data_IF_551763701940
#
_entry.id   IF_551763701940
#
_cell.length_a   1.000
_cell.length_b   1.000
_cell.length_c   1.000
_cell.angle_alpha   90.00
_cell.angle_beta   90.00
_cell.angle_gamma   90.00
#
_symmetry.space_group_name_H-M   'P 1'
#
loop_
_entity.id
_entity.type
_entity.pdbx_description
1 polymer ?
#
# COMPACT_ATOMS: atom_id res chain seq x y z
N UNK A 1 -20.37 29.36 -13.51
CA UNK A 1 -19.83 30.24 -14.40
C UNK A 1 -19.94 29.19 -15.81
N UNK A 2 -20.02 29.88 -16.84
CA UNK A 2 -20.24 29.11 -18.01
C UNK A 2 -19.00 28.11 -18.32
N UNK A 3 -20.69 26.81 -18.65
CA UNK A 3 -19.87 25.57 -19.77
C UNK A 3 -19.41 26.08 -20.78
N UNK A 4 -17.98 26.15 -20.90
CA UNK A 4 -17.23 26.19 -21.70
C UNK A 4 -17.67 25.35 -23.27
N UNK A 5 -18.46 25.26 -24.25
CA UNK A 5 -18.64 24.50 -25.14
C UNK A 5 -17.22 23.97 -25.73
N UNK A 6 -17.18 22.29 -26.25
CA UNK A 6 -16.40 21.83 -27.14
C UNK A 6 -15.75 22.34 -28.54
N UNK A 7 -17.07 23.47 -29.15
CA UNK A 7 -16.68 24.19 -29.95
C UNK A 7 -16.18 25.08 -29.63
N UNK A 8 -16.04 25.95 -28.69
CA UNK A 8 -15.28 27.19 -27.80
C UNK A 8 -13.97 26.79 -27.92
N UNK A 9 -13.90 25.61 -26.90
CA UNK A 9 -12.72 24.43 -26.61
C UNK A 9 -11.72 24.73 -28.15
N UNK A 10 -12.55 23.81 -28.79
CA UNK A 10 -11.49 23.74 -29.77
C UNK A 10 -11.16 24.76 -30.88
N UNK A 11 -12.17 25.96 -30.90
CA UNK A 11 -11.96 27.19 -31.59
C UNK A 11 -10.39 28.06 -30.70
N UNK A 12 -10.47 28.05 -29.88
CA UNK A 12 -9.18 28.25 -28.90
C UNK A 12 -7.92 27.78 -29.21
N UNK A 13 -8.01 26.82 -29.12
CA UNK A 13 -7.28 25.35 -29.57
C UNK A 13 -6.26 25.58 -30.83
N UNK A 14 -7.45 25.51 -32.09
CA UNK A 14 -7.45 26.26 -33.44
C UNK A 14 -6.58 27.60 -33.26
N UNK A 15 -6.83 28.80 -32.37
CA UNK A 15 -6.18 30.00 -32.62
C UNK A 15 -4.73 29.83 -31.66
N UNK A 16 -4.43 29.01 -30.80
CA UNK A 16 -3.47 28.43 -30.34
C UNK A 16 -2.73 28.06 -30.79
N UNK A 17 -3.06 27.21 -31.73
CA UNK A 17 -1.67 26.31 -32.63
C UNK A 17 -1.56 27.43 -34.01
N UNK A 18 -2.32 28.10 -34.41
CA UNK A 18 -2.11 28.66 -35.74
C UNK A 18 -1.09 29.81 -34.89
N UNK A 19 -1.01 30.30 -34.22
CA UNK A 19 -0.62 31.34 -33.68
C UNK A 19 1.20 31.03 -33.56
N UNK A 20 1.13 29.70 -32.63
CA UNK A 20 2.12 28.94 -32.36
C UNK A 20 3.17 28.38 -33.95
N UNK A 21 2.54 27.84 -34.66
CA UNK A 21 3.00 26.98 -35.59
C UNK A 21 2.91 27.72 -37.46
N UNK A 22 2.15 28.96 -37.45
CA UNK A 22 1.59 29.79 -38.41
C UNK A 22 0.46 29.06 -39.11
N UNK A 23 0.13 27.40 -38.98
CA UNK A 23 -0.52 27.03 -39.70
C UNK A 23 -2.09 26.41 -39.01
N UNK A 24 -2.87 26.41 -38.96
CA UNK A 24 -4.10 25.65 -38.13
C UNK A 24 -3.82 23.96 -38.31
N UNK A 25 -4.73 23.75 -37.43
CA UNK A 25 -4.82 22.44 -37.76
C UNK A 25 -5.74 21.65 -38.42
N UNK A 26 -5.75 20.72 -39.48
CA UNK A 26 -6.53 20.55 -40.70
C UNK A 26 -7.65 19.57 -40.34
N UNK A 27 -8.82 19.81 -41.21
CA UNK A 27 -10.29 18.83 -40.60
C UNK A 27 -10.00 17.10 -39.80
N UNK A 28 -9.22 16.60 -40.34
CA UNK A 28 -9.29 15.64 -40.15
C UNK A 28 -8.44 15.57 -38.33
N UNK A 29 -7.59 16.43 -38.37
CA UNK A 29 -7.07 16.88 -37.16
C UNK A 29 -7.76 16.78 -35.82
N UNK A 30 -8.43 18.09 -36.61
CA UNK A 30 -9.71 18.60 -35.73
C UNK A 30 -10.54 17.71 -35.63
N UNK A 31 -11.34 16.63 -35.64
CA UNK A 31 -11.92 15.94 -35.88
C UNK A 31 -11.35 14.36 -35.04
N UNK A 32 -10.36 14.35 -34.73
CA UNK A 32 -9.40 13.32 -33.85
C UNK A 32 -9.29 14.55 -32.36
N UNK A 33 -9.15 15.22 -32.18
CA UNK A 33 -9.26 16.10 -30.99
C UNK A 33 -10.51 16.28 -30.31
N UNK A 34 -11.60 16.55 -31.18
CA UNK A 34 -12.46 16.53 -30.96
C UNK A 34 -13.41 15.15 -30.46
N UNK A 35 -12.99 14.59 -30.54
CA UNK A 35 -13.00 12.80 -30.69
C UNK A 35 -12.78 12.67 -29.24
N UNK A 36 -11.22 12.79 -28.70
CA UNK A 36 -10.75 12.86 -27.54
C UNK A 36 -11.51 13.62 -26.78
N UNK A 37 -12.00 15.03 -26.68
CA UNK A 37 -12.89 15.46 -25.87
C UNK A 37 -14.48 15.60 -25.70
N UNK A 38 -14.58 14.85 -27.07
CA UNK A 38 -16.19 13.95 -26.68
C UNK A 38 -15.91 13.11 -25.65
N UNK A 39 -14.89 12.05 -25.81
CA UNK A 39 -15.00 10.84 -24.99
C UNK A 39 -14.67 11.10 -23.88
N UNK A 40 -13.94 12.19 -23.07
CA UNK A 40 -13.57 13.26 -21.76
C UNK A 40 -15.25 13.81 -21.47
N UNK A 41 -15.88 14.58 -22.61
CA UNK A 41 -17.00 15.21 -21.95
C UNK A 41 -18.35 13.49 -22.07
N UNK A 42 -18.33 12.68 -22.78
CA UNK A 42 -19.05 11.20 -22.84
C UNK A 42 -18.83 11.02 -21.12
N UNK A 43 -17.74 10.73 -20.48
CA UNK A 43 -17.30 10.06 -19.50
C UNK A 43 -17.98 11.24 -18.54
N UNK A 44 -17.79 12.71 -18.80
CA UNK A 44 -18.55 13.67 -17.82
C UNK A 44 -20.54 13.71 -17.93
N UNK A 45 -20.56 13.69 -19.17
CA UNK A 45 -22.02 13.55 -19.37
C UNK A 45 -22.80 12.39 -18.79
N UNK A 46 -22.43 11.56 -19.23
CA UNK A 46 -22.94 10.25 -18.38
C UNK A 46 -22.83 10.29 -16.45
N UNK A 47 -22.20 11.06 -15.86
CA UNK A 47 -21.70 11.72 -14.91
C UNK A 47 -23.35 12.91 -14.69
N UNK A 48 -23.52 13.81 -15.47
CA UNK A 48 -25.03 14.84 -15.85
C UNK A 48 -25.92 14.27 -15.97
N UNK A 49 -26.04 13.36 -16.72
CA UNK A 49 -27.48 12.67 -17.03
C UNK A 49 -28.21 12.25 -16.22
N UNK A 50 -27.70 11.51 -14.93
CA UNK A 50 -27.90 10.90 -14.00
C UNK A 50 -28.12 12.22 -12.55
N UNK A 51 -29.70 13.02 -12.88
CA UNK A 51 -29.32 14.26 -12.31
C UNK A 51 -29.07 14.47 -10.68
N UNK A 52 -29.29 15.43 -10.21
CA UNK A 52 -28.91 16.20 -8.73
C UNK A 52 -28.60 15.25 -8.01
N UNK A 53 -29.79 14.43 -7.68
CA UNK A 53 -30.09 13.21 -6.75
C UNK A 53 -28.77 12.51 -6.60
N UNK A 54 -27.60 11.88 -7.41
CA UNK A 54 -26.69 11.63 -7.21
C UNK A 54 -25.42 11.73 -7.01
N UNK A 55 -25.16 13.01 -7.02
CA UNK A 55 -24.33 13.38 -6.29
C UNK A 55 -24.24 14.07 -4.83
N UNK A 56 -25.50 13.73 -4.32
CA UNK A 56 -25.90 14.13 -2.60
C UNK A 56 -24.64 12.85 -1.92
N UNK A 57 -23.95 12.77 -1.00
CA UNK A 57 -23.75 11.91 -0.28
C UNK A 57 -24.73 11.15 0.45
N UNK A 58 -24.27 10.06 -0.32
CA UNK A 58 -25.84 8.76 0.25
C UNK A 58 -24.48 8.08 0.79
N UNK A 59 -25.30 6.78 1.88
CA UNK A 59 -24.37 5.28 2.00
C UNK A 59 -24.27 4.48 0.65
N UNK A 60 -23.81 4.09 0.48
CA UNK A 60 -23.21 2.99 -0.44
C UNK A 60 -22.25 1.81 -0.36
N UNK A 61 -22.22 0.79 -0.37
CA UNK A 61 -21.76 -0.23 -0.17
C UNK A 61 -20.65 -0.67 -1.36
N UNK A 62 -19.32 -0.55 -0.76
CA UNK A 62 -18.28 -0.25 -1.77
C UNK A 62 -17.11 -1.14 -1.67
N UNK A 63 -16.72 -1.72 -2.60
CA UNK A 63 -15.13 -2.49 -2.21
C UNK A 63 -14.06 -1.43 -2.62
N UNK A 64 -13.33 -1.10 -1.45
CA UNK A 64 -12.16 -0.29 -1.88
C UNK A 64 -11.01 -1.56 -1.78
N UNK A 65 -9.91 -0.81 -3.06
CA UNK A 65 -9.20 -1.56 -3.80
C UNK A 65 -7.77 -0.60 -3.10
N UNK A 66 -6.98 -0.32 -2.19
CA UNK A 66 -5.76 0.57 -1.94
C UNK A 66 -4.21 -0.11 -2.31
N UNK A 67 -3.51 0.51 -3.03
CA UNK A 67 -2.34 -0.23 -3.62
C UNK A 67 -0.97 0.78 -3.47
N UNK A 68 0.07 0.36 -2.63
CA UNK A 68 1.02 1.50 -2.72
C UNK A 68 2.77 0.32 -3.24
N UNK A 69 3.26 0.87 -3.67
CA UNK A 69 4.67 0.40 -4.13
C UNK A 69 5.50 0.33 -2.75
N UNK A 70 6.23 -0.80 -2.58
CA UNK A 70 7.10 -0.68 -1.25
C UNK A 70 8.26 -0.64 -1.73
N UNK A 71 8.16 0.21 -0.92
CA UNK A 71 10.23 0.52 -0.62
C UNK A 71 10.83 1.89 -1.70
N UNK A 72 9.36 2.47 -2.49
CA UNK A 72 9.88 3.57 -3.57
C UNK A 72 9.97 4.59 -2.58
N UNK A 73 9.69 5.15 -1.01
CA UNK A 73 9.83 6.02 -0.80
C UNK A 73 11.83 6.07 -0.16
N UNK A 74 12.07 5.19 -0.03
CA UNK A 74 13.96 4.71 0.72
C UNK A 74 14.60 4.71 -0.82
N UNK A 75 13.82 4.37 -2.44
CA UNK A 75 14.14 4.44 -3.06
C UNK A 75 14.49 6.27 -4.05
N UNK A 76 13.04 6.88 -3.60
CA UNK A 76 13.60 8.20 -4.34
C UNK A 76 14.24 9.16 -2.95
N UNK A 77 14.77 8.54 -2.22
CA UNK A 77 15.76 9.23 -1.72
C UNK A 77 17.20 9.06 -1.72
N UNK A 78 17.42 8.24 -2.43
CA UNK A 78 18.36 7.22 -3.39
C UNK A 78 18.87 7.97 -4.48
N UNK A 79 17.76 8.02 -5.59
CA UNK A 79 18.07 8.37 -6.67
C UNK A 79 17.80 9.28 -7.59
N UNK A 80 18.12 9.64 -8.59
CA UNK A 80 17.92 11.05 -9.45
C UNK A 80 16.13 11.05 -9.41
N UNK A 81 15.77 12.30 -9.10
CA UNK A 81 14.30 12.48 -9.47
C UNK A 81 13.66 12.21 -11.10
N UNK A 82 14.50 12.48 -11.85
CA UNK A 82 13.59 12.40 -13.45
C UNK A 82 13.30 10.45 -13.23
N UNK A 83 14.62 9.69 -12.92
CA UNK A 83 14.35 8.15 -12.97
C UNK A 83 13.30 7.49 -11.81
N UNK A 84 12.95 8.20 -11.01
CA UNK A 84 12.15 7.72 -9.95
C UNK A 84 10.78 8.42 -10.36
N UNK A 85 10.34 9.28 -10.84
CA UNK A 85 9.17 10.06 -11.72
C UNK A 85 8.97 9.30 -13.08
N UNK A 86 10.02 8.62 -13.86
CA UNK A 86 9.66 8.15 -14.62
C UNK A 86 9.09 6.58 -14.16
N UNK A 87 9.93 6.09 -13.22
CA UNK A 87 9.22 4.93 -12.79
C UNK A 87 8.00 4.64 -12.36
N UNK A 88 7.65 5.72 -11.27
CA UNK A 88 6.57 5.97 -11.04
C UNK A 88 5.33 6.22 -12.15
N UNK A 89 5.54 6.70 -13.02
CA UNK A 89 4.54 7.09 -14.03
C UNK A 89 4.07 5.82 -14.99
N UNK A 90 5.24 4.85 -15.08
CA UNK A 90 4.93 3.43 -15.97
C UNK A 90 4.32 2.62 -14.65
N UNK A 91 4.61 2.54 -13.71
CA UNK A 91 3.98 1.93 -13.06
C UNK A 91 2.14 2.14 -13.17
N UNK A 92 1.98 3.54 -12.56
CA UNK A 92 1.00 4.43 -12.76
C UNK A 92 -0.24 4.12 -13.77
N UNK A 93 0.98 4.19 -15.33
CA UNK A 93 -0.22 3.85 -16.33
C UNK A 93 -0.41 2.34 -16.50
N UNK A 94 0.45 1.44 -16.05
CA UNK A 94 0.30 0.16 -15.86
C UNK A 94 -0.86 -0.66 -15.02
N UNK A 95 -1.09 0.09 -13.63
CA UNK A 95 -2.01 -0.19 -13.05
C UNK A 95 -3.07 0.42 -13.35
N UNK A 96 -3.62 1.44 -13.93
CA UNK A 96 -4.76 2.32 -14.73
C UNK A 96 -5.11 1.80 -15.70
N UNK A 97 -4.36 0.92 -16.51
CA UNK A 97 -4.68 0.17 -17.59
C UNK A 97 -5.75 -1.17 -16.98
N UNK A 98 -5.24 -1.74 -15.90
CA UNK A 98 -6.09 -3.25 -15.18
C UNK A 98 -7.02 -2.64 -14.72
N UNK A 99 -6.66 -1.42 -13.77
CA UNK A 99 -8.38 -0.56 -13.01
C UNK A 99 -9.66 -0.68 -13.86
N UNK A 100 -9.24 0.49 -14.96
CA UNK A 100 -9.97 0.44 -16.10
C UNK A 100 -10.63 -0.88 -16.87
N UNK A 101 -9.70 -1.76 -17.02
CA UNK A 101 -10.47 -3.22 -17.33
C UNK A 101 -11.66 -4.15 -16.72
N UNK A 102 -11.41 -3.54 -15.52
CA UNK A 102 -12.42 -3.76 -14.03
C UNK A 102 -13.27 -3.30 -13.62
N UNK A 103 -13.18 -1.89 -14.87
CA UNK A 103 -14.39 -0.97 -14.44
C UNK A 103 -14.28 -0.59 -13.22
N UNK A 104 -13.49 -0.54 -12.31
CA UNK A 104 -13.23 0.33 -10.79
C UNK A 104 -12.68 1.88 -11.57
N UNK A 105 -13.47 2.10 -10.46
CA UNK A 105 -13.04 3.98 -10.24
C UNK A 105 -11.47 4.30 -9.88
N UNK A 106 -10.65 4.85 -10.49
CA UNK A 106 -9.26 5.34 -9.78
C UNK A 106 -10.01 6.83 -8.69
N UNK A 107 -10.42 6.84 -7.43
CA UNK A 107 -10.99 7.74 -7.06
C UNK A 107 -9.32 8.91 -6.50
N UNK A 108 -8.40 8.74 -6.21
CA UNK A 108 -7.61 9.24 -5.86
C UNK A 108 -5.91 8.62 -6.07
N UNK A 109 -4.74 9.37 -6.51
CA UNK A 109 -3.51 8.97 -6.83
C UNK A 109 -3.25 9.73 -5.42
N UNK A 110 -2.10 8.77 -4.21
CA UNK A 110 -1.06 9.50 -2.56
C UNK A 110 -0.56 9.28 -3.05
N UNK A 111 0.60 10.00 -3.82
CA UNK A 111 1.94 9.91 -4.31
C UNK A 111 2.19 8.64 -4.99
N UNK A 112 2.71 7.69 -4.05
CA UNK A 112 3.10 6.26 -4.95
C UNK A 112 1.98 5.46 -4.20
N UNK A 113 0.68 5.79 -4.05
CA UNK A 113 -0.21 4.82 -3.41
C UNK A 113 -1.44 5.17 -4.77
N UNK A 114 -2.12 4.15 -4.99
CA UNK A 114 -3.18 4.53 -5.40
C UNK A 114 -4.71 3.97 -4.74
N UNK A 115 -5.44 4.35 -4.78
CA UNK A 115 -7.17 4.46 -4.69
C UNK A 115 -8.24 3.88 -5.48
N UNK A 116 -8.66 2.69 -5.46
CA UNK A 116 -9.54 2.22 -6.11
C UNK A 116 -11.23 1.78 -5.86
N UNK A 117 -12.39 2.34 -6.02
CA UNK A 117 -13.15 1.95 -5.41
C UNK A 117 -14.25 1.34 -6.77
N UNK A 118 -14.54 0.22 -6.26
CA UNK A 118 -15.77 -0.50 -7.01
C UNK A 118 -17.07 -0.70 -6.21
N UNK A 119 -17.98 -0.55 -6.55
CA UNK A 119 -19.53 0.39 -6.10
C UNK A 119 -19.45 1.48 -6.12
N UNK A 120 -18.86 2.06 -6.47
CA UNK A 120 -19.23 4.08 -7.18
C UNK A 120 -18.55 4.56 -8.36
N UNK A 121 -18.90 5.52 -8.75
CA UNK A 121 -19.88 6.08 -9.27
C UNK A 121 -20.90 5.11 -9.50
N UNK A 122 -20.72 4.14 -9.68
CA UNK A 122 -21.38 2.93 -10.79
C UNK A 122 -21.48 1.32 -9.55
N UNK A 123 -22.59 0.68 -9.56
CA UNK A 123 -22.44 -0.31 -8.63
C UNK A 123 -23.13 -1.45 -9.48
N UNK A 124 -21.78 -2.55 -8.94
CA UNK A 124 -22.63 -4.08 -9.64
C UNK A 124 -22.83 -5.34 -8.84
N UNK A 125 -22.89 -6.18 -9.38
CA UNK A 125 -23.43 -7.25 -8.31
C UNK A 125 -21.89 -8.22 -7.87
N UNK A 126 -21.02 -7.73 -9.14
CA UNK A 126 -20.01 -8.50 -8.92
C UNK A 126 -18.77 -7.69 -8.48
N UNK A 127 -18.76 -6.36 -7.98
CA UNK A 127 -17.67 -5.40 -7.68
C UNK A 127 -16.86 -5.88 -6.09
N UNK A 128 -16.81 -7.18 -5.67
CA UNK A 128 -16.02 -7.54 -4.76
C UNK A 128 -15.53 -8.93 -5.73
N UNK A 129 -15.66 -9.31 -6.32
CA UNK A 129 -15.09 -10.26 -7.68
C UNK A 129 -14.30 -8.97 -8.87
N UNK A 130 -14.56 -8.27 -9.23
CA UNK A 130 -13.94 -7.45 -9.91
C UNK A 130 -12.93 -6.57 -8.96
N UNK A 131 -13.10 -6.10 -7.74
CA UNK A 131 -11.77 -5.92 -7.18
C UNK A 131 -10.93 -6.97 -7.14
N UNK A 132 -10.79 -8.17 -6.46
CA UNK A 132 -10.29 -9.23 -6.16
C UNK A 132 -9.31 -9.53 -7.63
N UNK A 133 -10.08 -9.87 -8.80
CA UNK A 133 -9.57 -9.79 -9.81
C UNK A 133 -8.75 -8.77 -10.03
N UNK A 134 -8.96 -7.34 -10.18
CA UNK A 134 -8.09 -6.17 -10.68
C UNK A 134 -6.65 -6.17 -9.95
N UNK A 135 -6.77 -6.64 -8.48
CA UNK A 135 -5.83 -6.75 -7.35
C UNK A 135 -4.62 -7.99 -7.82
N UNK A 136 -4.98 -9.45 -8.26
CA UNK A 136 -4.11 -10.39 -8.78
C UNK A 136 -3.52 -9.74 -10.17
N UNK A 137 -4.49 -9.41 -11.08
CA UNK A 137 -4.12 -8.86 -11.94
C UNK A 137 -3.08 -7.83 -11.80
N UNK A 138 -3.22 -6.33 -10.88
CA UNK A 138 -2.20 -5.38 -11.19
C UNK A 138 -0.63 -5.94 -10.46
N UNK A 139 -0.70 -7.28 -9.42
CA UNK A 139 0.34 -7.97 -9.00
C UNK A 139 0.73 -8.87 -10.00
N UNK A 140 0.33 -9.27 -11.03
CA UNK A 140 0.72 -9.75 -12.31
C UNK A 140 1.60 -8.75 -13.01
N UNK A 141 0.81 -7.72 -13.46
CA UNK A 141 1.56 -6.31 -13.98
C UNK A 141 2.75 -5.89 -13.51
N UNK A 142 2.77 -5.61 -12.16
CA UNK A 142 4.03 -5.43 -11.88
C UNK A 142 5.18 -6.44 -11.61
N UNK A 143 5.11 -7.86 -11.57
CA UNK A 143 6.15 -8.91 -12.35
C UNK A 143 6.75 -8.52 -13.67
N UNK A 144 5.43 -8.47 -14.82
CA UNK A 144 5.82 -8.55 -15.94
C UNK A 144 6.68 -7.10 -16.08
N UNK A 145 6.02 -6.03 -15.48
CA UNK A 145 7.29 -4.68 -15.59
C UNK A 145 8.71 -4.38 -15.01
N UNK A 146 8.70 -5.39 -14.12
CA UNK A 146 9.89 -5.91 -13.55
C UNK A 146 10.81 -6.58 -14.22
N UNK A 147 10.13 -7.74 -14.84
CA UNK A 147 11.34 -7.60 -16.03
C UNK A 147 11.65 -7.08 -17.15
N UNK A 148 10.70 -5.95 -17.24
CA UNK A 148 11.28 -5.15 -18.01
C UNK A 148 12.37 -4.17 -17.48
N UNK A 149 12.31 -3.67 -16.07
CA UNK A 149 12.94 -2.49 -15.22
C UNK A 149 13.99 -3.14 -15.23
N UNK A 150 14.36 -4.70 -15.40
CA UNK A 150 15.82 -5.25 -14.68
C UNK A 150 16.10 -5.41 -16.24
N UNK A 151 15.73 -5.53 -17.68
CA UNK A 151 16.41 -5.54 -18.49
C UNK A 151 17.17 -4.26 -18.94
N UNK A 152 16.34 -3.17 -18.52
CA UNK A 152 17.00 -1.63 -18.57
C UNK A 152 17.41 -1.31 -17.92
N UNK A 153 18.24 -2.13 -16.52
CA UNK A 153 18.69 -1.57 -15.26
C UNK A 153 17.98 -0.58 -14.69
N UNK A 154 16.71 -0.58 -14.73
CA UNK A 154 15.80 0.52 -12.96
C UNK A 154 15.84 -0.34 -12.10
N UNK A 155 15.69 0.39 -11.33
CA UNK A 155 14.92 -0.32 -10.24
C UNK A 155 14.11 -1.10 -10.06
N UNK A 156 13.66 -2.37 -9.24
CA UNK A 156 12.36 -2.99 -9.45
C UNK A 156 11.30 -2.35 -8.38
N UNK A 157 10.20 -2.57 -8.57
CA UNK A 157 9.41 -2.07 -7.84
C UNK A 157 8.46 -2.86 -7.76
N UNK A 158 7.76 -2.85 -6.32
CA UNK A 158 6.73 -3.84 -5.54
C UNK A 158 5.52 -3.35 -5.18
N UNK A 159 4.74 -4.01 -5.41
CA UNK A 159 2.86 -3.73 -4.75
C UNK A 159 2.70 -4.10 -3.57
N UNK A 160 2.46 -3.73 -2.78
CA UNK A 160 1.14 -3.80 -1.27
C UNK A 160 -0.27 -3.55 -1.89
N UNK A 161 -0.93 -4.41 -1.55
CA UNK A 161 -2.49 -4.74 -1.50
C UNK A 161 -3.17 -4.38 -0.82
N UNK A 162 -4.41 -3.77 -0.41
CA UNK A 162 -5.26 -3.91 1.02
C UNK A 162 -6.39 -3.84 0.17
N UNK A 163 -7.53 -4.78 0.54
CA UNK A 163 -8.92 -4.70 -0.43
C UNK A 163 -10.02 -5.14 1.15
N UNK A 164 -10.37 -4.03 1.25
CA UNK A 164 -12.21 -3.72 2.40
C UNK A 164 -13.38 -3.71 1.52
N UNK A 165 -14.14 -4.79 1.40
CA UNK A 165 -15.48 -3.82 1.17
C UNK A 165 -16.47 -3.75 2.55
N UNK A 166 -17.51 -2.34 2.60
CA UNK A 166 -18.09 -1.48 3.55
C UNK A 166 -19.00 -1.01 3.14
N UNK A 167 -19.70 0.34 4.14
CA UNK A 167 -20.50 0.73 4.14
C UNK A 167 -20.27 1.61 4.11
N UNK A 168 -19.98 2.89 3.19
CA UNK A 168 -19.39 4.59 2.91
C UNK A 168 -20.34 5.05 2.95
N UNK A 169 -20.01 6.60 2.82
CA UNK A 169 -20.50 7.84 2.13
C UNK A 169 -20.38 8.41 1.02
N UNK A 170 -20.84 7.84 -0.01
CA UNK A 170 -20.04 8.35 -1.23
C UNK A 170 -21.08 9.28 -1.87
N UNK A 171 -20.13 10.51 -2.30
CA UNK A 171 -20.87 11.63 -3.38
C UNK A 171 -19.80 12.77 -3.44
N UNK A 172 -20.19 13.79 -3.60
CA UNK A 172 -19.57 15.11 -3.55
C UNK A 172 -19.05 15.69 -2.47
N UNK A 173 -18.35 15.74 -1.87
CA UNK A 173 -17.47 16.46 -0.96
C UNK A 173 -17.01 18.40 -1.19
N UNK A 174 -16.88 19.12 -0.15
CA UNK A 174 -16.16 20.23 -0.68
C UNK A 174 -16.81 21.45 -0.53
N UNK A 175 -16.74 22.52 -0.68
CA UNK A 175 -17.03 23.87 -1.40
C UNK A 175 -17.78 24.31 -2.66
N UNK A 176 -18.24 25.10 -2.81
CA UNK A 176 -18.92 25.86 -4.55
C UNK A 176 -17.45 25.76 -5.18
N UNK A 177 -16.45 25.94 -4.56
CA UNK A 177 -14.66 26.43 -5.26
C UNK A 177 -13.99 25.26 -5.87
N UNK A 178 -14.54 24.18 -4.93
CA UNK A 178 -13.51 22.81 -4.73
C UNK A 178 -14.43 21.66 -4.48
N UNK A 179 -14.75 21.14 -5.22
CA UNK A 179 -15.29 19.60 -4.85
C UNK A 179 -14.93 18.40 -5.51
N UNK A 180 -14.59 17.16 -5.03
CA UNK A 180 -14.84 15.97 -5.60
C UNK A 180 -15.53 15.20 -5.27
N UNK A 181 -16.07 14.34 -6.25
CA UNK A 181 -16.83 13.11 -5.72
C UNK A 181 -15.47 11.96 -4.99
N UNK A 182 -16.07 11.58 -3.86
CA UNK A 182 -15.13 10.76 -3.22
C UNK A 182 -15.96 9.70 -1.93
N UNK A 183 -15.73 8.96 -1.60
CA UNK A 183 -16.04 8.31 -0.07
C UNK A 183 -15.68 8.69 1.11
N UNK A 184 -15.88 8.34 2.16
CA UNK A 184 -15.42 8.73 3.21
C UNK A 184 -16.19 7.51 4.37
N UNK A 185 -15.89 7.53 5.17
CA UNK A 185 -16.68 6.61 6.15
C UNK A 185 -14.86 5.87 6.73
N UNK A 186 -15.25 5.09 8.14
CA UNK A 186 -14.16 3.92 8.70
C UNK A 186 -13.65 2.74 7.84
N UNK A 187 -14.52 2.43 6.92
CA UNK A 187 -14.25 1.79 5.96
C UNK A 187 -12.60 2.00 5.33
N UNK A 188 -13.22 3.35 4.84
CA UNK A 188 -11.90 3.76 3.88
C UNK A 188 -10.32 3.38 4.59
N UNK A 189 -10.45 3.83 5.69
CA UNK A 189 -9.20 4.27 6.55
C UNK A 189 -8.95 2.84 6.74
N UNK A 190 -10.09 2.40 7.65
CA UNK A 190 -9.99 0.64 7.09
C UNK A 190 -8.72 -0.20 6.20
N UNK A 191 -9.18 0.59 4.72
CA UNK A 191 -8.73 -0.04 3.87
C UNK A 191 -7.32 0.38 3.64
N UNK A 192 -6.71 1.45 3.64
CA UNK A 192 -5.49 2.13 3.76
C UNK A 192 -4.50 0.95 4.98
N UNK A 193 -5.14 0.84 6.26
CA UNK A 193 -4.66 -0.11 7.24
C UNK A 193 -4.50 -1.27 6.24
N UNK A 194 -5.14 -1.95 5.99
CA UNK A 194 -5.17 -3.08 5.69
C UNK A 194 -3.84 -3.03 4.68
N UNK A 195 -3.95 -1.80 3.66
CA UNK A 195 -3.07 -1.80 2.47
C UNK A 195 -1.87 -1.96 3.23
N UNK A 196 -1.49 -0.95 4.36
CA UNK A 196 0.01 -1.01 5.22
C UNK A 196 0.23 -2.28 6.30
N UNK A 197 -0.36 -3.37 6.09
CA UNK A 197 -0.18 -4.65 6.47
C UNK A 197 0.37 -5.70 5.13
N UNK A 198 0.20 -5.32 4.25
CA UNK A 198 0.74 -6.25 2.85
C UNK A 198 1.95 -6.01 2.47
N UNK A 199 2.81 -7.19 2.62
CA UNK A 199 4.52 -7.36 2.06
C UNK A 199 4.33 -7.08 0.22
N UNK A 200 5.61 -7.02 -0.04
CA UNK A 200 5.89 -6.97 -1.54
C UNK A 200 5.24 -8.35 -1.68
N UNK A 201 4.39 -8.07 -2.88
CA UNK A 201 3.62 -8.63 -4.01
C UNK A 201 2.46 -9.34 -3.36
N UNK A 202 1.56 -8.87 -1.96
CA UNK A 202 0.92 -9.62 -1.08
C UNK A 202 -0.22 -8.34 -1.79
N UNK A 203 -1.57 -9.56 -1.59
CA UNK A 203 -2.79 -8.94 -1.39
C UNK A 203 -3.56 -9.41 -0.20
N UNK A 204 -3.62 -8.47 1.27
CA UNK A 204 -4.70 -8.09 2.09
C UNK A 204 -5.76 -8.30 1.49
N UNK A 205 -6.87 -9.36 2.41
CA UNK A 205 -8.27 -8.61 2.39
C UNK A 205 -8.99 -9.17 3.50
N UNK A 206 -9.91 -7.97 3.85
CA UNK A 206 -10.87 -7.70 5.19
C UNK A 206 -11.84 -9.19 5.34
N UNK A 207 -12.36 -9.58 6.36
CA UNK A 207 -12.77 -10.78 7.11
C UNK A 207 -14.21 -10.53 6.03
N UNK A 208 -14.36 -9.15 5.89
CA UNK A 208 -15.89 -8.19 5.26
C UNK A 208 -16.36 -8.68 3.70
N UNK A 209 -14.60 -8.23 3.35
CA UNK A 209 -14.28 -8.85 1.64
C UNK A 209 -14.43 -10.18 1.60
N UNK A 210 -13.86 -11.35 2.59
CA UNK A 210 -13.81 -13.06 2.89
C UNK A 210 -15.11 -13.10 2.49
N UNK A 211 -15.50 -13.14 3.53
CA UNK A 211 -17.20 -13.27 3.65
C UNK A 211 -18.34 -13.19 2.30
N UNK A 212 -17.85 -12.23 1.78
CA UNK A 212 -18.60 -12.16 0.16
C UNK A 212 -18.36 -13.27 -1.02
N UNK A 213 -16.67 -13.59 -1.09
CA UNK A 213 -16.27 -14.22 -2.07
C UNK A 213 -15.84 -15.73 -1.70
N UNK A 214 -15.63 -16.10 -0.27
CA UNK A 214 -15.27 -17.10 0.07
C UNK A 214 -15.22 -18.53 -0.85
N UNK A 215 -16.47 -18.66 -0.95
CA UNK A 215 -16.10 -19.49 -2.20
C UNK A 215 -15.46 -19.87 -3.95
N UNK A 216 -15.63 -17.98 -3.46
CA UNK A 216 -14.82 -18.35 -5.07
C UNK A 216 -13.47 -17.95 -5.19
N UNK A 217 -12.66 -18.09 -3.67
CA UNK A 217 -11.59 -17.47 -4.03
C UNK A 217 -10.50 -18.54 -2.93
N UNK A 218 -9.14 -18.69 -2.89
CA UNK A 218 -8.17 -19.17 -1.67
C UNK A 218 -7.80 -18.20 -1.41
N UNK A 219 -7.52 -18.25 0.17
CA UNK A 219 -7.30 -17.48 0.84
C UNK A 219 -6.46 -18.14 1.98
N UNK A 220 -5.35 -17.34 2.69
CA UNK A 220 -5.14 -17.84 3.78
C UNK A 220 -5.72 -17.96 5.38
N UNK A 221 -5.63 -18.76 6.09
CA UNK A 221 -6.06 -18.45 7.54
C UNK A 221 -6.18 -16.97 8.26
N UNK A 222 -7.11 -17.00 8.86
CA UNK A 222 -7.19 -15.25 9.47
C UNK A 222 -5.75 -15.10 10.12
N UNK A 223 -5.46 -13.88 10.16
CA UNK A 223 -4.59 -13.48 11.02
C UNK A 223 -5.12 -11.91 11.73
N UNK A 224 -5.34 -11.83 12.99
CA UNK A 224 -5.42 -10.82 13.88
C UNK A 224 -4.24 -9.53 13.49
N UNK A 225 -4.47 -8.19 13.47
CA UNK A 225 -3.84 -7.24 13.29
C UNK A 225 -4.65 -5.98 14.18
N UNK A 226 -3.72 -5.27 15.22
CA UNK A 226 -4.53 -4.23 16.00
C UNK A 226 -3.74 -2.90 14.87
N UNK A 227 -4.94 -2.43 14.91
CA UNK A 227 -4.81 -1.06 13.97
C UNK A 227 -5.07 0.14 14.98
N UNK A 228 -4.76 1.03 14.94
CA UNK A 228 -4.54 2.60 15.41
C UNK A 228 -6.54 2.98 15.60
N UNK A 229 -6.91 3.25 16.51
CA UNK A 229 -8.48 3.94 16.94
C UNK A 229 -9.66 2.63 16.31
N UNK A 230 -8.99 1.10 16.63
CA UNK A 230 -9.82 0.26 17.27
C UNK A 230 -9.70 -0.29 18.28
N UNK A 231 -10.22 -0.69 19.15
CA UNK A 231 -9.99 -1.26 20.39
C UNK A 231 -9.99 -3.35 20.22
N UNK A 232 -10.93 -3.65 19.44
CA UNK A 232 -10.87 -4.93 18.74
C UNK A 232 -9.69 -5.00 17.57
N UNK A 233 -8.92 -6.24 17.43
CA UNK A 233 -8.04 -6.45 16.55
C UNK A 233 -9.25 -7.13 15.33
N UNK A 234 -8.60 -6.51 13.91
CA UNK A 234 -9.17 -6.89 13.03
C UNK A 234 -8.80 -7.92 12.28
N UNK A 235 -9.64 -9.15 11.98
CA UNK A 235 -9.42 -10.46 11.09
C UNK A 235 -8.90 -10.14 9.66
N UNK A 236 -7.60 -10.38 9.34
CA UNK A 236 -7.09 -10.23 7.74
C UNK A 236 -6.63 -11.18 7.11
N UNK A 237 -6.83 -11.83 5.88
CA UNK A 237 -6.48 -12.46 4.89
C UNK A 237 -5.48 -12.36 3.79
N UNK A 238 -4.48 -13.24 3.55
CA UNK A 238 -3.82 -13.52 2.60
C UNK A 238 -4.40 -13.88 1.18
N UNK A 239 -4.98 -13.01 0.01
CA UNK A 239 -5.76 -13.95 -1.11
C UNK A 239 -4.50 -14.29 -1.93
N UNK A 240 -5.02 -15.74 -1.72
CA UNK A 240 -3.90 -16.90 -2.63
C UNK A 240 -3.92 -16.47 -4.00
N UNK A 241 -5.15 -16.88 -4.78
CA UNK A 241 -5.75 -17.49 -5.64
C UNK A 241 -7.09 -17.52 -6.28
N UNK A 242 -7.49 -16.92 -7.16
CA UNK A 242 -9.16 -17.34 -7.33
C UNK A 242 -8.95 -18.34 -8.54
N UNK A 243 -9.65 -19.39 -7.78
CA UNK A 243 -9.10 -20.76 -9.06
C UNK A 243 -10.17 -20.82 -10.37
N UNK A 244 -11.11 -20.06 -10.60
CA UNK A 244 -12.57 -20.45 -11.57
C UNK A 244 -11.83 -19.25 -12.28
N UNK A 245 -11.22 -18.20 -12.09
CA UNK A 245 -10.62 -17.31 -13.20
C UNK A 245 -8.73 -17.83 -13.53
N UNK A 246 -8.47 -19.20 -13.08
CA UNK A 246 -6.99 -19.64 -13.17
C UNK A 246 -5.92 -18.58 -12.57
N UNK A 247 -6.40 -17.58 -11.78
CA UNK A 247 -5.30 -16.47 -11.36
C UNK A 247 -4.78 -17.13 -9.71
N UNK A 248 -3.67 -16.57 -9.62
CA UNK A 248 -2.51 -16.86 -8.35
C UNK A 248 -2.12 -15.12 -8.26
N UNK A 249 -1.91 -14.86 -7.14
CA UNK A 249 -0.92 -13.76 -7.03
C UNK A 249 0.64 -14.51 -6.54
N UNK A 250 1.48 -13.81 -7.91
CA UNK A 250 2.61 -13.70 -7.93
C UNK A 250 3.62 -13.46 -6.60
N UNK A 251 3.45 -14.22 -5.10
CA UNK A 251 3.92 -13.98 -4.15
C UNK A 251 5.91 -13.73 -4.40
N UNK A 252 6.12 -12.62 -4.23
CA UNK A 252 7.63 -11.58 -4.42
C UNK A 252 8.29 -12.18 -3.12
N UNK A 253 7.57 -11.75 -2.31
CA UNK A 253 8.27 -12.14 -0.68
C UNK A 253 7.75 -12.73 -0.07
N UNK A 254 8.85 -14.03 0.82
CA UNK A 254 7.99 -15.14 1.48
C UNK A 254 8.26 -14.80 3.34
N UNK A 255 8.83 -13.12 3.77
CA UNK A 255 8.64 -12.97 5.25
C UNK A 255 7.45 -13.36 5.74
N UNK A 256 7.38 -13.94 7.25
CA UNK A 256 6.59 -13.81 8.11
C UNK A 256 5.52 -12.93 8.47
N UNK A 257 6.84 -11.29 8.38
CA UNK A 257 6.19 -10.37 9.35
C UNK A 257 6.87 -9.23 9.02
N UNK A 258 6.11 -8.13 8.95
CA UNK A 258 6.61 -6.74 8.73
C UNK A 258 7.65 -6.73 9.46
N UNK A 259 8.61 -5.22 9.21
CA UNK A 259 10.03 -4.63 9.70
C UNK A 259 9.56 -3.39 9.97
N UNK A 260 9.16 -3.10 10.78
CA UNK A 260 8.96 -1.59 11.13
C UNK A 260 10.44 -0.87 11.68
N UNK A 261 11.07 0.12 10.67
CA UNK A 261 11.73 1.08 11.43
C UNK A 261 11.58 1.81 12.58
N UNK A 262 12.16 2.02 13.80
CA UNK A 262 11.77 2.53 15.14
C UNK A 262 13.83 2.35 15.69
N UNK A 263 13.28 3.86 16.71
CA UNK A 263 14.35 3.86 17.51
C UNK A 263 14.14 4.14 18.44
N UNK A 264 14.50 2.85 19.73
CA UNK A 264 14.46 2.34 20.48
C UNK A 264 15.59 1.94 21.55
N UNK A 265 15.88 2.41 22.55
CA UNK A 265 16.99 2.37 23.39
C UNK A 265 17.18 1.01 24.27
N UNK A 266 18.08 0.39 24.09
CA UNK A 266 17.92 -1.59 24.42
C UNK A 266 19.07 -1.87 24.77
N UNK A 267 18.41 -2.29 25.93
CA UNK A 267 20.01 -2.80 27.05
C UNK A 267 20.30 -4.49 26.68
N UNK A 268 21.60 -4.83 26.42
CA UNK A 268 21.93 -6.03 25.68
C UNK A 268 22.93 -6.72 27.03
N UNK A 269 22.65 -8.40 27.24
CA UNK A 269 23.92 -9.19 27.74
C UNK A 269 24.46 -10.07 26.89
N UNK A 270 25.29 -10.37 27.14
CA UNK A 270 25.97 -12.05 26.52
C UNK A 270 25.77 -12.74 27.15
N UNK A 271 24.96 -13.80 26.58
CA UNK A 271 24.76 -15.13 26.64
C UNK A 271 25.95 -16.24 26.82
N UNK A 272 26.10 -16.89 27.66
CA UNK A 272 27.29 -18.15 27.02
C UNK A 272 26.70 -19.23 28.00
N UNK A 273 26.23 -20.41 27.06
CA UNK A 273 25.83 -21.75 27.43
C UNK A 273 24.51 -20.93 28.32
N UNK A 274 24.08 -21.36 29.48
CA UNK A 274 23.00 -20.39 30.29
C UNK A 274 22.97 -19.32 31.21
N UNK A 275 23.99 -18.97 31.30
CA UNK A 275 24.52 -17.66 31.87
C UNK A 275 24.84 -16.50 31.55
N UNK A 276 23.77 -15.73 31.94
CA UNK A 276 23.89 -14.48 31.33
C UNK A 276 24.62 -13.52 31.55
N UNK A 277 25.98 -13.27 30.74
CA UNK A 277 26.82 -11.81 31.64
C UNK A 277 26.62 -10.64 31.64
N UNK A 278 27.22 -10.52 33.28
CA UNK A 278 27.10 -9.07 33.86
C UNK A 278 27.15 -7.93 33.27
N UNK A 279 27.92 -7.66 32.18
CA UNK A 279 28.36 -6.62 31.18
C UNK A 279 27.47 -6.44 30.40
N UNK A 280 26.81 -5.03 30.94
CA UNK A 280 25.63 -4.31 30.10
C UNK A 280 26.02 -3.94 28.99
N UNK A 281 25.65 -3.82 27.64
CA UNK A 281 25.86 -3.26 26.41
C UNK A 281 24.48 -2.56 25.73
N UNK A 282 24.94 -0.76 25.84
CA UNK A 282 24.12 -0.06 25.70
C UNK A 282 23.82 -0.11 23.68
N UNK A 283 23.13 -0.33 23.41
CA UNK A 283 22.68 -0.23 21.60
C UNK A 283 21.23 0.63 21.23
N UNK A 284 20.84 0.58 20.41
CA UNK A 284 19.88 1.12 19.80
C UNK A 284 18.79 0.42 18.70
N UNK A 285 17.47 -0.34 19.20
CA UNK A 285 16.73 -0.61 17.97
C UNK A 285 16.93 -0.01 16.56
N UNK A 286 17.00 -0.05 15.66
CA UNK A 286 16.76 0.24 14.53
C UNK A 286 15.67 -0.19 13.39
N UNK A 287 15.17 -0.91 13.98
CA UNK A 287 13.75 -1.91 13.52
C UNK A 287 13.72 -2.98 14.33
N UNK A 288 12.71 -3.31 14.53
CA UNK A 288 11.46 -4.44 14.61
C UNK A 288 10.60 -5.11 13.69
N UNK A 289 10.70 -6.69 13.76
CA UNK A 289 9.61 -8.01 13.20
C UNK A 289 8.77 -8.62 14.07
N UNK A 290 7.88 -9.16 14.19
CA UNK A 290 7.48 -10.29 15.14
C UNK A 290 8.53 -11.43 15.20
N UNK A 291 9.41 -11.45 15.25
CA UNK A 291 10.75 -13.01 14.84
C UNK A 291 11.76 -12.62 15.41
N UNK A 292 12.54 -11.28 15.35
CA UNK A 292 13.26 -10.20 15.90
C UNK A 292 13.65 -9.17 15.39
N UNK A 293 14.66 -8.46 15.20
CA UNK A 293 15.00 -6.73 15.16
C UNK A 293 16.12 -6.37 14.87
N UNK A 294 16.68 -5.12 14.72
CA UNK A 294 17.96 -4.87 14.05
C UNK A 294 18.94 -3.81 15.35
N UNK A 295 20.12 -4.01 15.84
CA UNK A 295 20.44 -3.03 16.71
C UNK A 295 21.69 -2.20 16.04
N UNK A 296 22.15 -1.02 16.29
CA UNK A 296 23.14 -0.79 16.17
C UNK A 296 24.04 -0.66 17.89
N UNK A 297 24.82 -1.32 17.75
CA UNK A 297 26.03 -1.62 18.62
C UNK A 297 26.97 -0.86 18.67
N UNK A 298 27.95 -0.56 19.80
CA UNK A 298 29.05 0.10 19.82
C UNK A 298 30.03 -1.07 19.56
N UNK A 299 29.76 -1.89 19.77
CA UNK A 299 30.83 -2.99 19.84
C UNK A 299 30.40 -4.48 18.34
N UNK A 300 31.32 -5.21 17.85
CA UNK A 300 31.26 -6.50 17.47
C UNK A 300 30.75 -7.88 18.62
N UNK A 301 29.58 -8.00 17.85
CA UNK A 301 29.05 -9.60 18.48
C UNK A 301 29.43 -10.59 17.03
N UNK A 302 29.83 -11.58 17.46
CA UNK A 302 29.78 -12.63 16.46
C UNK A 302 28.21 -13.45 16.14
N UNK A 303 27.83 -13.97 14.77
CA UNK A 303 27.05 -14.30 14.59
C UNK A 303 26.79 -15.85 15.39
N UNK A 304 25.92 -16.10 15.79
CA UNK A 304 25.23 -17.52 16.55
C UNK A 304 25.40 -17.11 18.26
N UNK A 305 26.30 -15.99 18.61
CA UNK A 305 25.68 -15.99 20.07
C UNK A 305 24.62 -15.26 20.51
N UNK A 306 23.87 -15.34 21.69
CA UNK A 306 22.89 -15.14 22.08
C UNK A 306 22.54 -13.95 22.92
N UNK A 307 22.51 -13.17 23.17
CA UNK A 307 21.72 -11.78 23.71
C UNK A 307 20.86 -11.80 24.43
N UNK A 308 20.57 -11.42 25.73
CA UNK A 308 19.28 -11.17 26.96
C UNK A 308 18.98 -9.54 26.26
N UNK A 309 18.07 -9.09 26.16
CA UNK A 309 17.97 -7.84 25.52
C UNK A 309 16.57 -7.30 26.57
N UNK A 310 16.83 -5.98 26.84
CA UNK A 310 15.73 -5.66 27.67
C UNK A 310 15.49 -3.82 26.90
N UNK A 311 14.32 -3.34 27.09
CA UNK A 311 14.34 -2.37 26.13
C UNK A 311 12.01 -2.02 26.22
N UNK A 312 11.68 -0.71 26.49
CA UNK A 312 10.52 -0.18 26.46
C UNK A 312 9.77 -0.19 24.79
N UNK A 313 8.52 -0.88 24.79
CA UNK A 313 7.83 -0.52 24.10
C UNK A 313 6.68 0.07 24.59
N UNK A 314 7.15 1.88 24.06
CA UNK A 314 5.90 2.89 24.57
C UNK A 314 4.84 2.71 24.00
N UNK A 315 5.12 2.52 23.09
CA UNK A 315 3.29 2.69 22.04
C UNK A 315 1.94 1.52 22.77
N UNK A 316 2.71 0.78 23.60
CA UNK A 316 2.29 -0.37 24.15
C UNK A 316 2.04 -0.17 25.86
N UNK A 317 2.88 0.95 26.31
CA UNK A 317 3.13 0.85 27.38
C UNK A 317 3.57 -0.17 28.07
N UNK A 318 4.70 -1.03 27.87
CA UNK A 318 5.25 -2.38 28.08
C UNK A 318 6.58 -2.43 28.31
N UNK A 319 7.56 -2.65 29.26
CA UNK A 319 8.50 -3.16 29.56
C UNK A 319 9.45 -4.67 28.91
N UNK A 320 9.44 -4.95 28.01
CA UNK A 320 10.29 -5.83 27.69
C UNK A 320 11.26 -6.73 28.23
N UNK A 321 11.71 -7.60 29.53
CA UNK A 321 12.60 -8.23 29.96
C UNK A 321 12.53 -9.58 29.59
N UNK A 322 14.08 -10.04 29.65
CA UNK A 322 14.21 -11.03 29.48
C UNK A 322 14.26 -12.04 28.23
N UNK A 323 14.05 -11.17 27.17
CA UNK A 323 13.76 -11.56 25.30
C UNK A 323 15.42 -12.28 25.05
N UNK A 324 15.24 -13.19 24.62
CA UNK A 324 16.52 -14.04 24.29
C UNK A 324 16.56 -13.64 22.46
N UNK A 325 17.63 -13.28 21.73
CA UNK A 325 17.56 -12.88 20.68
C UNK A 325 19.43 -13.63 20.28
N UNK A 326 19.60 -14.16 18.80
CA UNK A 326 20.31 -14.43 18.45
C UNK A 326 21.10 -13.96 17.52
N UNK A 327 22.04 -13.61 17.24
CA UNK A 327 22.69 -12.40 15.96
C UNK A 327 23.06 -13.62 14.93
N UNK A 328 22.52 -12.93 13.59
CA UNK A 328 22.28 -13.90 12.84
C UNK A 328 23.32 -13.05 11.83
N UNK A 329 23.29 -12.01 11.40
CA UNK A 329 24.32 -11.40 10.91
C UNK A 329 24.95 -10.04 10.86
N UNK A 330 25.97 -9.84 11.33
CA UNK A 330 26.50 -8.24 11.24
C UNK A 330 27.59 -7.56 10.50
N UNK A 331 27.08 -6.03 10.45
CA UNK A 331 27.75 -5.15 9.48
C UNK A 331 28.53 -4.26 10.09
N UNK A 332 29.76 -4.00 9.77
CA UNK A 332 30.41 -2.47 10.33
C UNK A 332 29.53 -1.38 9.34
N UNK A 333 28.92 -0.19 10.45
CA UNK A 333 28.65 1.23 9.61
C UNK A 333 29.41 2.05 10.45
N UNK A 334 30.05 3.19 9.55
CA UNK A 334 30.76 4.36 10.36
C UNK A 334 30.49 4.53 11.78
N UNK A 335 32.45 3.37 11.88
CA UNK A 335 31.94 3.77 13.48
C UNK A 335 31.48 2.93 14.25
N UNK A 336 30.30 2.15 14.41
CA UNK A 336 29.43 1.28 14.99
C UNK A 336 29.06 0.05 14.06
N UNK A 337 28.62 -0.81 14.79
CA UNK A 337 27.91 -2.02 14.09
C UNK A 337 26.29 -2.40 14.19
N UNK A 338 26.22 -2.85 12.98
CA UNK A 338 24.70 -3.32 12.82
C UNK A 338 24.24 -4.53 12.83
N UNK A 339 23.29 -5.28 13.81
CA UNK A 339 23.62 -6.33 14.10
C UNK A 339 22.11 -7.13 13.73
N UNK A 340 21.75 -8.06 12.56
CA UNK A 340 20.41 -8.47 13.04
C UNK A 340 20.48 -9.85 13.61
N UNK A 341 19.24 -9.37 14.50
CA UNK A 341 19.11 -10.48 15.34
C UNK A 341 17.55 -11.35 15.71
N UNK A 342 17.38 -12.48 15.45
CA UNK A 342 16.07 -13.26 15.39
C UNK A 342 15.89 -13.52 17.01
N UNK A 343 14.64 -13.88 17.23
CA UNK A 343 14.14 -14.14 18.71
C UNK A 343 14.61 -15.64 18.68
N UNK A 344 14.64 -15.60 19.42
CA UNK A 344 14.98 -17.20 20.17
C UNK A 344 13.81 -17.57 21.27
N UNK A 345 13.67 -16.96 22.49
CA UNK A 345 12.86 -17.13 23.42
C UNK A 345 12.27 -16.11 23.92
N UNK A 346 11.43 -15.96 24.11
CA UNK A 346 10.22 -14.33 24.37
C UNK A 346 9.21 -14.76 25.13
N UNK A 347 8.85 -14.19 26.40
CA UNK A 347 7.48 -15.19 27.28
C UNK A 347 6.36 -14.78 26.12
N UNK A 348 5.13 -15.76 26.92
CA UNK A 348 3.71 -15.12 26.43
C UNK A 348 3.33 -14.22 26.52
N UNK A 349 3.47 -13.15 27.51
CA UNK A 349 2.75 -11.74 27.67
C UNK A 349 4.14 -11.00 26.71
N UNK A 350 5.46 -10.65 26.49
CA UNK A 350 5.82 -10.02 25.64
C UNK A 350 5.65 -10.32 24.43
N UNK A 351 5.52 -11.43 23.65
CA UNK A 351 5.50 -11.95 22.09
C UNK A 351 4.01 -10.89 21.87
N UNK A 352 2.94 -11.09 22.18
CA UNK A 352 1.53 -10.05 21.39
C UNK A 352 2.03 -8.98 21.91
N UNK A 353 2.65 -8.06 22.86
CA UNK A 353 3.11 -6.87 23.38
C UNK A 353 4.01 -5.95 22.11
N UNK A 354 5.42 -7.03 21.73
CA UNK A 354 6.13 -6.60 20.26
C UNK A 354 5.11 -6.86 18.89
N UNK A 355 4.04 -8.30 18.75
CA UNK A 355 3.46 -7.97 17.70
C UNK A 355 2.26 -6.51 17.50
N UNK A 356 1.66 -6.37 18.50
CA UNK A 356 1.34 -5.00 18.85
C UNK A 356 2.06 -3.72 18.72
N UNK A 357 3.27 -3.24 19.20
CA UNK A 357 4.14 -2.29 18.96
C UNK A 357 4.48 -2.65 17.50
N UNK A 358 4.72 -3.61 17.31
CA UNK A 358 5.19 -3.47 15.61
C UNK A 358 4.51 -3.44 14.82
N UNK A 359 2.66 -3.49 14.56
CA UNK A 359 1.46 -3.58 14.28
C UNK A 359 1.25 -1.57 13.98
N UNK A 360 1.47 -1.33 15.12
CA UNK A 360 0.87 -0.01 15.80
C UNK A 360 2.25 0.97 14.75
N UNK A 361 3.26 0.68 14.84
CA UNK A 361 4.29 1.52 14.40
C UNK A 361 4.17 1.45 12.23
N UNK A 362 3.83 -0.09 11.54
CA UNK A 362 3.40 -0.17 10.22
C UNK A 362 2.07 0.72 10.47
N UNK A 363 1.16 0.80 11.06
CA UNK A 363 0.00 1.13 11.04
C UNK A 363 -0.24 3.22 11.55
N UNK A 364 1.22 3.80 11.50
CA UNK A 364 1.20 5.12 11.67
C UNK A 364 2.47 5.42 10.63
N UNK A 365 2.20 4.63 9.56
CA UNK A 365 3.26 4.98 8.41
C UNK A 365 2.18 5.68 7.51
#
# INVERSE_FOLDING_TARGET
>A
MHNESIDETMQRLQAIVVRETGVGLGAAALAEVQGFLTAGDRLRADWVKTGDATLQAQPREVTLLLADLRGFTEMSALQPAAEVIAALNRCLVRLSEVVLRHQGTIEQFLGDSMRVVFGAPIAHEDDVERALVCAVEMQLAMRDLNLVHLRERLPQVYLGIGVNTGMVMAGRFGSDLFSQYTVMGEEVDLASRIEAFSLRGQVLISESTYQRCWNRVSATAPMQVYVKGRLQPVSLRELVAIPSRKLKVPRQEFRRSHRAGTRVPCLCQLVQGDDVQPRIIHAMILDMSYHGLMLELPERIEPGNVLQLEFDLTLVQYRAVGVFARVVKIKAEKGHWVAGLEFTEISEECRPKVQMFVQLLVASR
#
